data_IF_914387031390
#
_entry.id   IF_914387031390
#
_cell.length_a   1.000
_cell.length_b   1.000
_cell.length_c   1.000
_cell.angle_alpha   90.00
_cell.angle_beta   90.00
_cell.angle_gamma   90.00
#
_symmetry.space_group_name_H-M   'P 1'
#
loop_
_entity.id
_entity.type
_entity.pdbx_description
1 polymer ?
#
# COMPACT_ATOMS: atom_id res chain seq x y z
N UNK A 1 14.85 76.90 7.40
CA UNK A 1 13.59 75.51 8.67
C UNK A 1 14.63 74.31 8.35
N UNK A 2 15.06 74.00 9.02
CA UNK A 2 15.67 72.29 8.86
C UNK A 2 14.92 71.26 9.57
N UNK A 3 14.49 70.77 8.55
CA UNK A 3 13.46 69.40 8.80
C UNK A 3 14.07 68.25 9.24
N UNK A 4 14.07 68.32 10.87
CA UNK A 4 14.53 66.59 11.19
C UNK A 4 13.59 65.44 10.60
N UNK A 5 14.77 64.40 9.87
CA UNK A 5 14.60 63.16 9.55
C UNK A 5 14.26 62.46 10.91
N UNK A 6 13.13 61.90 11.42
CA UNK A 6 13.53 60.79 12.37
C UNK A 6 13.09 59.23 11.62
N UNK A 7 14.21 58.73 12.45
CA UNK A 7 14.76 57.84 11.81
C UNK A 7 14.34 56.35 12.77
N UNK A 8 13.29 55.72 12.11
CA UNK A 8 12.99 54.85 12.89
C UNK A 8 13.12 53.77 13.06
N UNK A 9 13.62 52.83 13.72
CA UNK A 9 14.11 51.83 13.42
C UNK A 9 13.08 50.15 12.43
N UNK A 10 13.39 49.64 11.44
CA UNK A 10 13.22 48.90 11.18
C UNK A 10 13.29 47.23 12.44
N UNK A 11 12.60 46.73 12.74
CA UNK A 11 12.66 45.23 13.39
C UNK A 11 12.02 44.49 12.67
N UNK A 12 13.33 43.73 11.75
CA UNK A 12 14.02 42.56 11.44
C UNK A 12 13.33 41.41 12.39
N UNK A 13 11.46 41.03 11.84
CA UNK A 13 11.57 39.80 12.26
C UNK A 13 12.32 38.20 11.68
N UNK A 14 13.05 37.85 12.68
CA UNK A 14 13.85 36.70 11.96
C UNK A 14 12.57 35.56 12.08
N UNK A 15 12.37 35.37 10.96
CA UNK A 15 11.89 34.21 10.68
C UNK A 15 12.46 32.77 10.24
N UNK A 16 12.35 32.30 11.78
CA UNK A 16 13.16 31.29 12.09
C UNK A 16 12.52 29.92 11.02
N UNK A 17 13.45 29.29 10.38
CA UNK A 17 13.03 27.86 9.50
C UNK A 17 12.22 27.05 10.74
N UNK A 18 10.90 26.55 10.16
CA UNK A 18 10.16 25.48 11.24
C UNK A 18 10.64 24.19 11.04
N UNK A 19 11.46 24.19 11.94
CA UNK A 19 12.39 22.64 12.06
C UNK A 19 10.97 21.15 11.88
N UNK A 20 11.34 20.39 10.85
CA UNK A 20 10.34 19.34 10.27
C UNK A 20 10.65 18.49 11.67
N UNK A 21 9.75 18.65 12.62
CA UNK A 21 10.15 17.60 13.52
C UNK A 21 9.48 16.20 12.55
N UNK A 22 10.25 14.84 13.40
CA UNK A 22 9.72 13.59 12.70
C UNK A 22 8.33 13.20 12.35
N UNK A 23 8.26 12.31 11.41
CA UNK A 23 6.68 12.00 11.36
C UNK A 23 6.25 11.81 12.94
N UNK A 24 5.12 12.07 13.55
CA UNK A 24 4.67 11.73 14.54
C UNK A 24 4.54 10.07 15.32
N UNK A 25 5.33 9.47 16.14
CA UNK A 25 5.46 8.48 16.36
C UNK A 25 3.32 7.40 16.52
N UNK A 26 2.43 8.37 16.40
CA UNK A 26 1.72 7.51 16.79
C UNK A 26 0.90 7.22 15.30
N UNK A 27 1.56 7.95 14.10
CA UNK A 27 1.16 7.63 13.18
C UNK A 27 2.01 6.11 12.29
N UNK A 28 3.04 5.77 12.88
CA UNK A 28 3.97 5.26 12.61
C UNK A 28 4.25 3.85 13.42
N UNK A 29 3.52 3.21 13.72
CA UNK A 29 3.68 2.10 14.39
C UNK A 29 4.97 1.36 14.13
N UNK A 30 5.99 0.91 14.66
CA UNK A 30 7.08 0.25 14.80
C UNK A 30 6.72 -0.98 15.43
N UNK A 31 7.39 -2.02 14.96
CA UNK A 31 7.10 -3.17 15.67
C UNK A 31 8.12 -3.57 16.94
N UNK A 32 7.16 -4.25 18.12
CA UNK A 32 8.47 -3.48 19.01
C UNK A 32 9.84 -4.65 19.04
N UNK A 33 10.88 -4.32 19.47
CA UNK A 33 11.74 -5.77 19.64
C UNK A 33 11.56 -7.09 20.14
N UNK A 34 11.95 -7.88 19.37
CA UNK A 34 11.80 -9.41 19.73
C UNK A 34 10.51 -9.55 18.74
N UNK A 35 9.72 -8.94 17.73
CA UNK A 35 7.97 -9.46 17.66
C UNK A 35 8.49 -10.32 16.66
N UNK A 36 7.74 -11.66 16.78
CA UNK A 36 7.92 -12.65 15.85
C UNK A 36 6.35 -12.91 15.70
N UNK A 37 6.17 -13.26 14.05
CA UNK A 37 4.61 -13.48 13.72
C UNK A 37 4.41 -15.10 14.58
N UNK A 38 2.91 -14.82 14.50
CA UNK A 38 2.93 -16.27 15.03
C UNK A 38 3.25 -17.79 13.92
N UNK A 39 3.52 -18.36 14.55
CA UNK A 39 3.58 -19.52 13.41
C UNK A 39 2.17 -20.26 12.79
N UNK A 40 2.30 -20.39 11.66
CA UNK A 40 0.93 -20.95 10.95
C UNK A 40 0.95 -22.29 11.51
N UNK A 41 -0.84 -22.02 11.28
CA UNK A 41 -1.25 -23.88 12.43
C UNK A 41 -1.78 -24.53 11.34
N UNK A 42 -1.34 -24.39 9.74
CA UNK A 42 -1.82 -24.92 8.87
C UNK A 42 -2.96 -25.10 8.28
N UNK A 43 -3.72 -24.45 9.13
CA UNK A 43 -5.55 -24.04 9.33
C UNK A 43 -5.53 -23.11 8.05
N UNK A 44 -6.80 -23.95 6.86
CA UNK A 44 -7.36 -23.05 5.65
C UNK A 44 -8.42 -21.74 6.43
N UNK A 45 -8.32 -20.39 6.06
CA UNK A 45 -9.20 -19.68 5.98
C UNK A 45 -9.96 -19.58 5.43
N UNK A 46 -10.85 -18.64 5.64
CA UNK A 46 -12.32 -18.39 4.67
C UNK A 46 -12.99 -17.46 5.48
N UNK A 47 -13.88 -16.54 4.16
CA UNK A 47 -14.66 -15.52 4.53
C UNK A 47 -15.89 -16.08 4.09
N UNK A 48 -17.17 -15.16 5.02
CA UNK A 48 -18.19 -15.08 4.23
C UNK A 48 -18.53 -15.25 2.64
N UNK A 49 -19.97 -15.86 2.50
CA UNK A 49 -20.03 -16.41 1.58
C UNK A 49 -19.45 -16.67 0.33
N UNK A 50 -18.23 -17.58 0.41
CA UNK A 50 -17.13 -17.92 -0.49
C UNK A 50 -17.19 -18.93 -0.14
N UNK A 51 -16.78 -19.74 -1.55
CA UNK A 51 -16.60 -21.46 -1.74
C UNK A 51 -14.68 -21.55 -1.44
N UNK A 52 -14.19 -20.19 -1.73
CA UNK A 52 -12.67 -20.53 -1.19
C UNK A 52 -12.18 -20.78 0.05
N UNK A 53 -10.98 -20.96 -0.14
CA UNK A 53 -10.02 -21.27 1.24
C UNK A 53 -8.74 -21.40 1.12
N UNK A 54 -8.27 -20.53 2.11
CA UNK A 54 -6.82 -20.36 1.94
C UNK A 54 -6.02 -20.72 2.98
N UNK A 55 -5.09 -21.12 2.99
CA UNK A 55 -3.72 -21.11 4.09
C UNK A 55 -3.08 -20.08 4.51
N UNK A 56 -2.56 -19.48 5.38
CA UNK A 56 -1.87 -18.34 5.76
C UNK A 56 -0.43 -18.08 4.77
N UNK A 57 -0.01 -19.46 4.62
CA UNK A 57 1.27 -19.09 3.31
C UNK A 57 1.07 -18.93 2.06
N UNK A 58 -0.23 -19.41 1.27
CA UNK A 58 -1.28 -19.21 0.15
C UNK A 58 -0.96 -17.86 0.36
N UNK A 59 -2.00 -17.38 1.42
CA UNK A 59 -2.05 -15.79 1.00
C UNK A 59 -1.48 -14.79 1.07
N UNK A 60 0.08 -15.23 1.11
CA UNK A 60 1.36 -14.36 1.41
C UNK A 60 2.61 -14.68 0.05
N UNK A 61 1.93 -16.06 -0.91
CA UNK A 61 2.56 -16.60 -1.80
C UNK A 61 2.29 -15.52 -3.10
N UNK A 62 3.49 -14.54 -3.40
CA UNK A 62 3.48 -13.52 -4.09
C UNK A 62 3.43 -14.32 -5.69
N UNK A 63 3.37 -15.39 -5.92
CA UNK A 63 2.86 -16.29 -7.06
C UNK A 63 1.76 -16.99 -7.25
N UNK A 64 0.28 -16.64 -6.54
CA UNK A 64 -0.41 -17.00 -5.71
C UNK A 64 -1.81 -15.72 -6.00
N UNK A 65 -2.44 -15.26 -6.81
CA UNK A 65 -3.36 -14.48 -6.27
C UNK A 65 -4.27 -15.01 -4.90
N UNK A 66 -4.91 -14.75 -4.31
CA UNK A 66 -5.82 -15.43 -3.69
C UNK A 66 -7.42 -14.64 -3.72
N UNK A 67 -8.27 -15.07 -4.66
CA UNK A 67 -9.40 -15.10 -5.31
C UNK A 67 -10.70 -15.10 -3.71
N UNK A 68 -11.24 -14.87 -2.88
CA UNK A 68 -12.13 -14.65 -2.15
C UNK A 68 -13.11 -15.32 -2.97
N UNK A 69 -13.91 -14.71 -3.67
CA UNK A 69 -15.29 -14.63 -4.63
C UNK A 69 -14.86 -14.81 -5.92
N UNK A 70 -14.62 -16.14 -6.19
CA UNK A 70 -14.22 -16.40 -7.65
C UNK A 70 -15.19 -16.58 -8.67
N UNK A 71 -16.46 -16.89 -7.89
CA UNK A 71 -18.22 -16.59 -8.74
C UNK A 71 -18.05 -15.46 -8.86
N UNK A 72 -17.47 -14.24 -8.94
CA UNK A 72 -17.67 -12.56 -9.14
C UNK A 72 -17.22 -11.87 -10.42
N UNK A 73 -16.42 -13.03 -10.94
CA UNK A 73 -15.22 -12.62 -12.35
C UNK A 73 -15.45 -13.68 -12.82
N UNK A 74 -14.78 -13.43 -14.56
CA UNK A 74 -14.31 -14.96 -15.32
C UNK A 74 -13.15 -15.15 -14.68
N UNK A 75 -12.31 -16.59 -14.87
CA UNK A 75 -11.53 -16.79 -14.96
C UNK A 75 -9.87 -15.85 -14.73
N UNK A 76 -9.28 -16.03 -14.04
CA UNK A 76 -8.00 -14.94 -14.02
C UNK A 76 -6.72 -15.47 -15.33
N UNK A 77 -6.77 -14.82 -16.58
CA UNK A 77 -5.90 -15.05 -16.84
C UNK A 77 -4.46 -15.82 -16.05
N UNK A 78 -3.39 -16.62 -16.97
CA UNK A 78 -2.42 -17.45 -15.69
C UNK A 78 -1.53 -16.33 -15.66
N UNK A 79 -1.27 -15.12 -16.13
CA UNK A 79 -0.13 -14.25 -15.48
C UNK A 79 -0.53 -13.21 -14.20
N UNK A 80 -2.23 -13.44 -14.32
CA UNK A 80 -2.69 -12.43 -13.32
C UNK A 80 -2.65 -13.60 -12.06
N UNK A 81 -2.87 -14.67 -12.57
CA UNK A 81 -3.49 -15.32 -11.38
C UNK A 81 -2.08 -16.19 -10.84
N UNK A 82 -1.01 -16.25 -11.62
CA UNK A 82 0.04 -17.47 -11.22
C UNK A 82 1.57 -16.71 -11.68
N UNK A 83 1.52 -15.29 -12.45
CA UNK A 83 2.45 -14.76 -12.76
C UNK A 83 3.67 -15.60 -13.58
N UNK A 84 5.02 -15.73 -13.23
CA UNK A 84 6.02 -16.56 -14.36
C UNK A 84 7.06 -16.52 -13.30
N UNK A 85 7.47 -17.71 -12.21
CA UNK A 85 8.90 -17.64 -11.72
C UNK A 85 10.20 -17.59 -12.32
N UNK A 86 11.15 -16.68 -11.35
CA UNK A 86 10.72 -15.94 -10.46
C UNK A 86 10.50 -14.79 -10.97
N UNK A 87 10.58 -14.22 -12.08
CA UNK A 87 10.74 -13.08 -12.61
C UNK A 87 9.77 -12.20 -12.56
N UNK A 88 8.14 -12.41 -12.60
CA UNK A 88 7.14 -12.03 -12.38
C UNK A 88 6.03 -12.75 -11.48
N UNK A 89 5.72 -11.73 -10.26
CA UNK A 89 4.81 -12.21 -9.29
C UNK A 89 3.29 -12.52 -10.12
N UNK A 90 2.86 -12.91 -9.44
CA UNK A 90 0.81 -12.48 -10.26
C UNK A 90 0.13 -11.61 -10.02
N UNK A 91 -0.19 -11.03 -11.30
CA UNK A 91 -0.64 -9.51 -11.10
C UNK A 91 -1.64 -9.48 -9.96
N UNK A 92 -2.45 -10.34 -10.37
CA UNK A 92 -3.69 -10.38 -9.20
C UNK A 92 -2.95 -10.04 -7.66
N UNK A 93 -2.06 -11.03 -7.39
CA UNK A 93 -1.57 -10.03 -5.91
C UNK A 93 -1.74 -9.31 -4.86
N UNK A 94 -1.03 -8.27 -6.36
CA UNK A 94 -1.41 -6.62 -5.63
C UNK A 94 -2.31 -5.77 -6.16
N UNK A 95 -2.75 -6.38 -7.76
CA UNK A 95 -3.91 -5.22 -8.19
C UNK A 95 -5.23 -6.10 -8.57
N UNK A 96 -5.60 -7.24 -7.72
CA UNK A 96 -6.69 -8.34 -7.59
C UNK A 96 -7.16 -8.71 -8.64
N UNK A 97 -8.58 -9.53 -8.56
CA UNK A 97 -9.27 -9.96 -9.83
C UNK A 97 -9.50 -8.69 -10.97
N UNK A 98 -9.87 -8.17 -10.80
CA UNK A 98 -10.91 -6.99 -11.20
C UNK A 98 -9.59 -5.97 -11.77
N UNK A 99 -8.14 -5.98 -11.30
CA UNK A 99 -7.53 -4.68 -11.50
C UNK A 99 -6.89 -3.68 -10.93
N UNK A 100 -8.54 -2.96 -9.63
CA UNK A 100 -8.70 -2.07 -8.91
C UNK A 100 -7.27 -2.49 -7.34
N UNK A 101 -6.65 -2.87 -7.30
CA UNK A 101 -6.01 -2.86 -6.51
C UNK A 101 -6.17 -2.98 -4.56
N UNK A 102 -5.22 -3.14 -3.56
CA UNK A 102 -5.42 -2.51 -2.34
C UNK A 102 -5.28 -1.51 -2.43
N UNK A 103 -5.46 -0.05 -1.23
CA UNK A 103 -5.20 1.05 -1.03
C UNK A 103 -3.96 1.27 -0.67
N UNK A 104 -3.04 0.52 -1.15
CA UNK A 104 -1.12 0.62 -1.01
C UNK A 104 -0.99 0.26 -2.90
N UNK A 105 -1.78 -0.04 -3.74
CA UNK A 105 -1.60 -0.52 -4.92
C UNK A 105 -2.00 0.48 -6.03
N UNK A 106 -1.66 0.34 -7.43
CA UNK A 106 -2.22 1.45 -8.28
C UNK A 106 -3.39 0.73 -8.50
N UNK A 107 -4.54 1.47 -9.50
CA UNK A 107 -5.92 0.93 -10.09
C UNK A 107 -5.25 0.98 -11.49
N UNK A 108 -5.37 -0.61 -12.14
CA UNK A 108 -5.26 -0.89 -13.56
C UNK A 108 -6.85 -1.05 -14.34
N UNK A 109 -7.41 -1.04 -13.43
CA UNK A 109 -8.99 -1.07 -14.11
C UNK A 109 -9.37 -0.14 -14.99
N UNK A 110 -9.60 -0.67 -16.37
CA UNK A 110 -9.91 0.79 -17.39
C UNK A 110 -8.71 0.97 -17.86
N UNK A 111 -7.65 0.65 -17.44
CA UNK A 111 -6.29 1.14 -18.24
C UNK A 111 -6.24 0.69 -19.73
N UNK A 112 -6.47 1.43 -20.43
CA UNK A 112 -5.59 0.83 -21.80
C UNK A 112 -4.54 0.04 -21.77
N UNK A 113 -4.34 -1.49 -22.38
CA UNK A 113 -3.48 -2.28 -22.51
C UNK A 113 -2.37 -1.24 -22.96
N UNK A 114 -1.87 -0.49 -23.86
CA UNK A 114 -0.90 0.14 -24.32
C UNK A 114 0.04 0.79 -23.47
N UNK A 115 -0.92 0.95 -22.36
CA UNK A 115 -0.66 1.85 -21.17
C UNK A 115 0.35 0.64 -20.08
N UNK A 116 -0.23 -0.63 -19.85
CA UNK A 116 0.20 -1.44 -19.11
C UNK A 116 1.15 -2.31 -19.80
#
# INVERSE_FOLDING_TARGET
>A
MLAAILLLPIVALAVQPARSEGPPAWAYPVNPPGFKPAPDDGKPRSVPDSGASYTVPQTRDLFLAPVWHPEDHPALPDIVAHGRKPDVFACGFCHRANGQGGPENADLAGLPASYI
#
